data_IF_731652688946
#
_entry.id   IF_731652688946
#
_cell.length_a   1.000
_cell.length_b   1.000
_cell.length_c   1.000
_cell.angle_alpha   90.00
_cell.angle_beta   90.00
_cell.angle_gamma   90.00
#
_symmetry.space_group_name_H-M   'P 1'
#
loop_
_entity.id
_entity.type
_entity.pdbx_description
1 polymer ?
#
# COMPACT_ATOMS: atom_id res chain seq x y z
N UNK A 1 21.69 7.01 -6.58
CA UNK A 1 22.33 5.82 -5.94
C UNK A 1 21.36 4.85 -5.79
N UNK A 2 22.20 3.39 -6.64
CA UNK A 2 20.89 2.12 -6.61
C UNK A 2 21.18 1.82 -5.03
N UNK A 3 19.93 1.27 -4.55
CA UNK A 3 19.16 0.52 -4.07
C UNK A 3 18.97 -1.08 -4.17
N UNK A 4 20.18 -1.79 -3.17
CA UNK A 4 19.61 -3.02 -3.56
C UNK A 4 18.40 -3.87 -3.30
N UNK A 5 17.94 -4.82 -4.24
CA UNK A 5 16.44 -5.38 -4.19
C UNK A 5 16.33 -5.49 -2.71
N UNK A 6 17.17 -5.88 -1.65
CA UNK A 6 17.10 -6.22 -0.39
C UNK A 6 16.61 -5.26 0.31
N UNK A 7 16.99 -4.10 0.10
CA UNK A 7 16.96 -2.99 0.87
C UNK A 7 15.03 -1.93 0.29
N UNK A 8 14.91 -2.60 -0.49
CA UNK A 8 13.54 -1.77 -1.20
C UNK A 8 12.36 -2.83 -0.62
N UNK A 9 11.37 -1.84 0.26
CA UNK A 9 10.86 -2.16 0.99
C UNK A 9 9.65 -2.36 0.05
N UNK A 10 8.77 -3.19 -0.04
CA UNK A 10 7.16 -3.30 -1.08
C UNK A 10 6.19 -2.70 -0.55
N UNK A 11 6.02 -2.32 1.16
CA UNK A 11 4.78 -1.72 1.38
C UNK A 11 5.44 -0.10 1.55
N UNK A 12 6.68 0.32 1.62
CA UNK A 12 7.27 1.68 1.47
C UNK A 12 7.62 2.60 -0.15
N UNK A 13 7.62 1.59 -1.33
CA UNK A 13 7.41 1.60 -2.37
C UNK A 13 5.73 2.36 -2.93
N UNK A 14 4.63 1.45 -2.35
CA UNK A 14 3.88 1.82 -2.58
C UNK A 14 2.82 3.08 -1.64
N UNK A 15 3.48 3.15 -0.67
CA UNK A 15 3.33 4.46 -0.04
C UNK A 15 3.84 5.84 -0.54
N UNK A 16 4.79 5.23 -1.53
CA UNK A 16 5.16 6.76 -1.97
C UNK A 16 5.21 6.85 -3.45
N UNK A 17 4.34 5.99 -4.04
CA UNK A 17 3.45 5.69 -5.59
C UNK A 17 2.00 6.36 -5.41
N UNK A 18 1.61 5.93 -4.31
CA UNK A 18 0.08 6.08 -4.07
C UNK A 18 -0.06 7.58 -3.10
N UNK A 19 -0.26 8.58 -3.74
CA UNK A 19 -0.80 10.27 -3.37
C UNK A 19 -0.96 10.06 -1.93
N UNK A 20 -2.38 9.43 -1.61
CA UNK A 20 -2.66 9.63 0.00
C UNK A 20 -2.79 8.50 0.89
N UNK A 21 -3.13 7.03 0.19
CA UNK A 21 -3.92 6.03 0.10
C UNK A 21 -5.60 6.08 0.54
N UNK A 22 -5.93 7.41 0.22
CA UNK A 22 -7.58 7.90 0.57
C UNK A 22 -8.45 6.98 -0.19
N UNK A 23 -9.04 6.02 0.13
CA UNK A 23 -9.55 4.36 0.08
C UNK A 23 -11.09 5.41 -0.05
N UNK A 24 -11.53 5.88 0.82
CA UNK A 24 -12.73 6.96 1.25
C UNK A 24 -12.89 7.99 1.62
N UNK A 25 -13.62 9.08 0.69
CA UNK A 25 -13.21 10.37 1.07
C UNK A 25 -13.43 11.11 2.93
N UNK A 26 -13.51 9.99 3.43
CA UNK A 26 -14.29 10.22 4.80
C UNK A 26 -12.60 9.89 5.35
N UNK A 27 -11.54 9.53 4.65
CA UNK A 27 -10.49 9.11 5.29
C UNK A 27 -9.56 10.58 4.67
N UNK A 28 -9.90 11.52 4.28
CA UNK A 28 -9.22 12.78 4.14
C UNK A 28 -9.40 13.75 4.94
N UNK A 29 -9.19 14.00 6.11
CA UNK A 29 -9.53 15.17 7.14
C UNK A 29 -8.97 16.53 6.35
N UNK A 30 -8.71 17.24 5.35
CA UNK A 30 -9.11 18.29 4.93
C UNK A 30 -10.63 18.19 3.85
N UNK A 31 -10.81 17.35 3.50
CA UNK A 31 -11.98 17.05 2.41
C UNK A 31 -13.33 16.32 2.93
N UNK A 32 -12.75 15.91 4.13
CA UNK A 32 -14.17 14.88 4.78
C UNK A 32 -15.39 15.50 4.98
N UNK A 33 -16.42 15.03 3.87
CA UNK A 33 -17.89 15.82 3.68
C UNK A 33 -18.93 14.75 4.34
N UNK A 34 -18.55 13.68 4.82
CA UNK A 34 -19.65 12.75 5.37
C UNK A 34 -19.93 12.89 7.00
N UNK A 35 -20.84 13.60 6.97
CA UNK A 35 -21.95 13.84 8.34
C UNK A 35 -21.85 12.99 9.22
N UNK A 36 -21.79 11.91 8.79
CA UNK A 36 -21.89 10.08 10.18
C UNK A 36 -20.59 10.14 10.42
N UNK A 37 -19.33 10.55 9.79
CA UNK A 37 -17.66 10.04 9.73
C UNK A 37 -17.65 9.99 11.50
N UNK A 38 -18.25 10.86 12.69
CA UNK A 38 -17.64 10.77 14.07
C UNK A 38 -18.12 9.13 14.35
N UNK A 39 -19.42 8.75 13.91
CA UNK A 39 -20.21 7.08 14.25
C UNK A 39 -19.77 6.13 13.27
N UNK A 40 -19.34 6.61 12.26
CA UNK A 40 -19.67 5.32 11.20
C UNK A 40 -18.65 4.33 11.57
N UNK A 41 -19.21 3.03 11.80
CA UNK A 41 -18.26 1.51 11.73
C UNK A 41 -17.78 1.30 10.99
N UNK A 42 -18.21 1.47 9.42
CA UNK A 42 -17.50 1.36 8.44
C UNK A 42 -16.31 1.92 8.00
N UNK A 43 -16.06 3.12 8.27
CA UNK A 43 -15.23 3.85 8.60
C UNK A 43 -13.86 3.31 8.79
N UNK A 44 -13.71 2.33 10.37
CA UNK A 44 -12.80 1.63 11.10
C UNK A 44 -12.67 0.63 10.68
N UNK A 45 -13.66 -0.39 10.10
CA UNK A 45 -13.42 -1.75 9.46
C UNK A 45 -12.85 -1.55 8.01
N UNK A 46 -12.81 -0.15 7.25
CA UNK A 46 -11.60 -0.21 6.24
C UNK A 46 -10.72 0.37 6.53
N UNK A 47 -10.46 1.51 7.72
CA UNK A 47 -9.34 1.27 7.69
C UNK A 47 -8.52 0.66 8.46
N UNK A 48 -9.08 -0.52 9.35
CA UNK A 48 -8.58 -2.02 9.48
C UNK A 48 -8.01 -2.73 8.20
N UNK A 49 -8.82 -2.67 7.63
CA UNK A 49 -8.37 -3.59 6.17
C UNK A 49 -7.44 -3.20 5.35
N UNK A 50 -7.32 -1.65 5.47
CA UNK A 50 -5.94 -0.86 4.85
C UNK A 50 -4.68 -1.24 5.39
N UNK A 51 -4.98 -0.96 6.87
CA UNK A 51 -3.89 -1.40 7.81
C UNK A 51 -3.20 -2.67 7.77
N UNK A 52 -4.13 -4.30 7.35
CA UNK A 52 -3.59 -4.67 7.20
C UNK A 52 -3.40 -5.47 5.88
N UNK A 53 -3.66 -4.98 5.15
CA UNK A 53 -3.06 -4.68 3.73
C UNK A 53 -1.56 -4.20 3.46
N UNK A 54 -1.08 -3.16 4.00
CA UNK A 54 0.16 -2.39 3.95
C UNK A 54 1.03 -3.07 4.91
N UNK A 55 0.35 -3.91 6.50
CA UNK A 55 1.04 -4.78 6.94
C UNK A 55 1.62 -5.65 6.56
N UNK A 56 0.96 -6.55 4.97
CA UNK A 56 1.26 -7.62 4.47
C UNK A 56 2.52 -6.64 3.60
N UNK A 57 2.47 -6.19 2.89
CA UNK A 57 3.28 -5.65 2.11
C UNK A 57 4.73 -5.25 2.74
N UNK A 58 4.68 -4.58 3.97
CA UNK A 58 5.64 -4.61 4.79
C UNK A 58 6.51 -5.30 5.06
N UNK A 59 5.93 -7.03 4.92
CA UNK A 59 7.09 -7.97 4.93
C UNK A 59 7.78 -8.33 4.03
N UNK A 60 7.58 -7.64 2.88
CA UNK A 60 8.12 -8.15 1.74
C UNK A 60 9.67 -7.09 1.19
N UNK A 61 10.27 -7.14 0.83
CA UNK A 61 11.41 -6.76 -0.37
C UNK A 61 11.25 -6.83 -1.45
N UNK A 62 12.33 -6.03 -2.65
CA UNK A 62 11.86 -6.73 -4.49
C UNK A 62 12.59 -7.75 -4.45
N UNK A 63 13.38 -7.96 -3.76
CA UNK A 63 14.11 -9.45 -3.67
C UNK A 63 13.43 -10.44 -3.28
N UNK A 64 12.13 -10.55 -2.38
CA UNK A 64 11.56 -11.57 -2.51
C UNK A 64 10.52 -11.86 -3.43
N UNK A 65 10.07 -10.57 -4.21
CA UNK A 65 8.99 -10.84 -5.53
C UNK A 65 9.53 -10.89 -6.61
N UNK A 66 10.98 -10.69 -6.54
CA UNK A 66 11.80 -11.41 -8.04
C UNK A 66 12.64 -12.21 -7.89
N UNK A 67 12.16 -13.39 -7.40
CA UNK A 67 13.24 -14.76 -7.20
C UNK A 67 12.74 -15.63 -8.24
N UNK A 68 11.83 -15.47 -9.34
CA UNK A 68 11.32 -16.02 -10.40
C UNK A 68 11.83 -14.78 -11.72
N UNK A 69 13.08 -13.94 -11.89
CA UNK A 69 13.35 -12.81 -12.74
C UNK A 69 13.75 -13.87 -14.01
N UNK A 70 14.08 -14.66 -14.64
CA UNK A 70 14.11 -15.16 -15.51
C UNK A 70 12.67 -15.17 -16.02
N UNK A 71 11.89 -15.94 -15.91
CA UNK A 71 10.19 -16.15 -15.69
C UNK A 71 9.91 -14.60 -16.03
N UNK A 72 9.88 -13.72 -15.09
CA UNK A 72 8.89 -12.71 -15.35
C UNK A 72 9.73 -11.66 -16.54
N UNK A 73 11.22 -12.34 -17.11
CA UNK A 73 12.25 -11.70 -17.81
C UNK A 73 10.60 -11.93 -19.24
N UNK A 74 11.20 -13.13 -19.52
CA UNK A 74 10.12 -13.92 -20.83
C UNK A 74 8.72 -13.00 -21.11
N UNK A 75 7.95 -12.57 -19.69
CA UNK A 75 6.48 -11.89 -20.12
C UNK A 75 7.16 -10.84 -20.19
N UNK A 76 8.17 -9.92 -19.70
CA UNK A 76 7.95 -8.34 -19.56
C UNK A 76 9.00 -7.61 -20.79
N UNK A 77 9.58 -8.63 -21.86
CA UNK A 77 10.13 -8.44 -22.65
C UNK A 77 9.81 -9.07 -24.01
#
# INVERSE_FOLDING_TARGET
MEKSPESINIGEVVRYTEDDLVMVECFDPKKNSCIISPICSLKHVLHEALTAYLSVLDRYTLNDLTQNKDALRELLL
#
